data_IF_755178610411
#
_entry.id   IF_755178610411
#
_cell.length_a   1.000
_cell.length_b   1.000
_cell.length_c   1.000
_cell.angle_alpha   90.00
_cell.angle_beta   90.00
_cell.angle_gamma   90.00
#
_symmetry.space_group_name_H-M   'P 1'
#
loop_
_entity.id
_entity.type
_entity.pdbx_description
1 polymer ?
#
# COMPACT_ATOMS: atom_id res chain seq x y z
N UNK A 1 -18.82 5.25 9.06
CA UNK A 1 -18.61 4.87 10.34
C UNK A 1 -18.50 3.08 9.84
N UNK A 2 -19.97 2.88 10.45
CA UNK A 2 -20.59 1.05 10.49
C UNK A 2 -20.20 0.44 8.84
N UNK A 3 -20.80 1.59 7.83
CA UNK A 3 -20.79 0.51 6.81
C UNK A 3 -19.22 0.24 6.40
N UNK A 4 -18.10 0.96 7.15
CA UNK A 4 -17.05 0.75 6.57
C UNK A 4 -15.84 -0.56 7.68
N UNK A 5 -16.62 -0.44 8.47
CA UNK A 5 -16.58 -1.70 9.60
C UNK A 5 -17.35 -2.96 8.86
N UNK A 6 -18.33 -2.80 8.28
CA UNK A 6 -18.89 -4.33 7.70
C UNK A 6 -18.66 -4.22 6.72
N UNK A 7 -17.36 -3.31 5.90
CA UNK A 7 -17.16 -3.89 4.83
C UNK A 7 -15.48 -4.41 5.34
N UNK A 8 -14.70 -3.47 5.98
CA UNK A 8 -13.39 -4.46 6.55
C UNK A 8 -13.58 -5.72 7.14
N UNK A 9 -14.84 -6.15 8.07
CA UNK A 9 -14.85 -7.37 8.56
C UNK A 9 -15.42 -8.24 7.43
N UNK A 10 -16.00 -8.01 6.56
CA UNK A 10 -16.37 -8.65 4.78
C UNK A 10 -14.85 -9.33 4.33
N UNK A 11 -14.61 -7.71 4.21
CA UNK A 11 -12.90 -8.09 3.74
C UNK A 11 -12.12 -9.09 4.28
N UNK A 12 -11.75 -9.09 5.57
CA UNK A 12 -10.80 -9.76 6.54
C UNK A 12 -11.19 -10.83 6.54
N UNK A 13 -12.52 -10.76 6.16
CA UNK A 13 -13.30 -12.34 6.51
C UNK A 13 -12.63 -13.57 5.33
N UNK A 14 -13.85 -13.02 3.97
CA UNK A 14 -13.11 -13.41 2.73
C UNK A 14 -11.01 -13.46 2.77
N UNK A 15 -10.59 -12.52 3.10
CA UNK A 15 -9.03 -12.90 3.03
C UNK A 15 -8.62 -13.70 3.81
N UNK A 16 -9.50 -14.32 4.66
CA UNK A 16 -8.87 -15.32 6.13
C UNK A 16 -9.78 -16.23 5.72
N UNK A 17 -10.42 -16.72 4.53
CA UNK A 17 -11.21 -18.10 4.33
C UNK A 17 -10.53 -18.80 2.64
N UNK A 18 -9.67 -17.40 1.80
CA UNK A 18 -9.10 -17.65 0.79
C UNK A 18 -8.00 -18.04 0.88
N UNK A 19 -6.57 -17.41 2.31
CA UNK A 19 -6.02 -17.69 2.57
C UNK A 19 -5.65 -19.16 3.44
N UNK A 20 -6.50 -19.65 4.12
CA UNK A 20 -6.75 -20.87 4.81
C UNK A 20 -6.94 -21.62 3.98
N UNK A 21 -7.82 -21.73 2.61
CA UNK A 21 -7.68 -22.66 1.67
C UNK A 21 -6.09 -22.94 1.24
N UNK A 22 -5.74 -22.45 1.02
CA UNK A 22 -4.49 -22.15 -0.11
C UNK A 22 -3.25 -22.81 1.39
N UNK A 23 -3.16 -22.30 2.51
CA UNK A 23 -2.33 -22.84 3.45
C UNK A 23 -2.69 -24.22 3.55
N UNK A 24 -4.36 -25.01 3.94
CA UNK A 24 -4.34 -26.16 3.90
C UNK A 24 -3.68 -27.39 3.04
N UNK A 25 -3.74 -26.73 1.74
CA UNK A 25 -3.23 -27.70 0.43
C UNK A 25 -1.39 -27.70 0.73
N UNK A 26 -1.27 -26.11 0.75
CA UNK A 26 0.02 -26.41 0.60
C UNK A 26 0.70 -27.88 2.53
N UNK A 27 -0.57 -27.51 3.62
CA UNK A 27 -0.08 -28.44 4.40
C UNK A 27 -0.72 -30.21 4.22
N UNK A 28 -1.29 -30.33 3.36
CA UNK A 28 -1.82 -31.26 3.14
C UNK A 28 -0.34 -31.93 2.25
N UNK A 29 0.25 -31.35 1.26
CA UNK A 29 1.57 -31.42 0.26
C UNK A 29 2.69 -31.69 1.13
N UNK A 30 2.48 -31.24 2.07
CA UNK A 30 3.75 -31.36 3.44
C UNK A 30 3.46 -32.83 4.57
N UNK A 31 2.07 -33.27 4.12
CA UNK A 31 1.60 -34.57 5.27
C UNK A 31 1.68 -34.23 6.62
N UNK A 32 1.13 -32.67 6.37
CA UNK A 32 0.83 -32.04 7.67
C UNK A 32 -0.91 -32.12 8.03
N UNK A 33 -1.62 -32.13 9.21
CA UNK A 33 -2.86 -31.76 9.64
C UNK A 33 -3.48 -30.42 8.99
N UNK A 34 -4.53 -30.28 8.38
CA UNK A 34 -5.18 -28.83 8.07
C UNK A 34 -5.46 -28.19 9.71
N UNK A 35 -5.42 -27.31 9.58
CA UNK A 35 -5.63 -26.15 10.34
C UNK A 35 -7.12 -25.13 10.41
N UNK A 36 -7.77 -24.83 11.67
CA UNK A 36 -9.19 -24.46 11.46
C UNK A 36 -8.78 -22.78 11.12
N UNK A 37 -9.80 -22.03 11.10
CA UNK A 37 -9.99 -20.66 10.26
C UNK A 37 -9.01 -20.06 11.53
N UNK A 38 -9.75 -19.92 12.74
CA UNK A 38 -9.44 -19.51 14.08
C UNK A 38 -7.66 -20.00 14.30
N UNK A 39 -7.08 -20.79 13.99
CA UNK A 39 -5.88 -21.18 13.80
C UNK A 39 -4.97 -20.41 13.09
N UNK A 40 -5.57 -20.35 11.78
CA UNK A 40 -5.01 -19.66 10.63
C UNK A 40 -5.19 -18.00 10.49
N UNK A 41 -6.00 -17.52 11.34
CA UNK A 41 -6.07 -16.12 11.19
C UNK A 41 -5.32 -15.61 13.13
N UNK A 42 -4.63 -16.56 13.65
CA UNK A 42 -3.85 -16.61 14.80
C UNK A 42 -2.46 -16.51 14.66
N UNK A 43 -1.86 -17.12 13.00
CA UNK A 43 -0.56 -17.49 12.79
C UNK A 43 -0.23 -16.29 12.39
N UNK A 44 1.46 -15.94 11.91
CA UNK A 44 2.15 -15.47 11.55
C UNK A 44 1.63 -15.23 9.61
N UNK A 45 1.79 -16.19 8.99
CA UNK A 45 1.18 -16.22 7.76
C UNK A 45 0.05 -15.32 7.43
N UNK A 46 -0.88 -15.25 7.77
CA UNK A 46 -2.29 -14.53 7.86
C UNK A 46 -2.02 -13.10 7.87
N UNK A 47 -1.18 -12.78 9.00
CA UNK A 47 -0.62 -11.27 9.31
C UNK A 47 0.27 -10.66 8.68
N UNK A 48 1.22 -11.10 8.20
CA UNK A 48 2.32 -11.65 7.02
C UNK A 48 1.56 -10.87 5.98
N UNK A 49 0.36 -11.37 4.93
CA UNK A 49 0.35 -11.28 4.26
C UNK A 49 -0.88 -9.99 4.12
N UNK A 50 -1.46 -9.97 5.44
CA UNK A 50 -2.38 -8.65 5.40
C UNK A 50 -1.51 -7.58 5.74
N UNK A 51 -0.12 -7.39 6.35
CA UNK A 51 0.58 -6.35 6.72
C UNK A 51 1.26 -6.02 5.11
N UNK A 52 1.89 -7.17 3.72
CA UNK A 52 2.11 -6.86 2.75
C UNK A 52 1.38 -6.10 1.67
N UNK A 53 -0.29 -6.59 2.15
CA UNK A 53 -0.98 -5.83 1.08
C UNK A 53 -1.12 -4.45 1.90
N UNK A 54 -1.09 -4.32 3.20
CA UNK A 54 -1.29 -2.73 3.50
C UNK A 54 0.25 -1.93 2.90
N UNK A 55 1.19 -2.60 3.32
CA UNK A 55 2.30 -2.16 3.04
C UNK A 55 2.94 -1.53 1.34
N UNK A 56 2.34 -2.30 0.46
CA UNK A 56 1.86 -2.24 -1.19
C UNK A 56 1.35 -0.77 -0.78
N UNK A 57 -0.13 -0.58 -0.30
CA UNK A 57 -0.80 0.42 -0.72
C UNK A 57 -0.25 1.71 0.21
N UNK A 58 0.48 1.59 1.28
CA UNK A 58 1.31 2.66 1.71
C UNK A 58 2.44 2.50 0.64
N UNK A 59 3.08 2.34 -0.04
CA UNK A 59 4.20 2.39 -1.11
C UNK A 59 3.04 2.89 -2.31
N UNK A 60 1.89 2.64 -3.07
CA UNK A 60 1.16 3.45 -3.97
C UNK A 60 0.87 5.02 -3.55
N UNK A 61 0.69 4.88 -2.04
CA UNK A 61 -0.15 6.22 -2.13
C UNK A 61 1.21 7.14 -1.64
N UNK A 62 2.14 6.67 -1.24
CA UNK A 62 3.82 7.76 -1.41
C UNK A 62 3.67 8.15 -2.73
N UNK A 63 3.99 6.95 -3.35
CA UNK A 63 4.53 6.98 -4.73
C UNK A 63 3.83 8.49 -5.60
N UNK A 64 2.52 8.26 -5.23
CA UNK A 64 1.37 8.96 -6.38
C UNK A 64 1.70 10.48 -5.48
N UNK A 65 1.61 10.85 -4.24
CA UNK A 65 1.66 11.74 -3.70
C UNK A 65 3.30 12.64 -4.01
N UNK A 66 4.07 11.58 -3.78
CA UNK A 66 5.69 12.46 -4.42
C UNK A 66 5.48 12.70 -5.91
N UNK A 67 4.86 11.51 -6.62
CA UNK A 67 5.32 12.07 -8.07
C UNK A 67 4.08 12.87 -8.48
N UNK A 68 3.08 13.27 -7.58
CA UNK A 68 2.13 14.44 -7.74
C UNK A 68 3.35 15.73 -7.39
N UNK A 69 3.45 15.97 -6.64
CA UNK A 69 4.80 16.87 -5.85
C UNK A 69 5.33 17.05 -7.17
N UNK A 70 6.61 16.20 -7.60
CA UNK A 70 7.38 16.59 -8.51
C UNK A 70 6.77 16.69 -9.82
N UNK A 71 6.06 16.08 -10.55
CA UNK A 71 4.75 16.81 -11.20
C UNK A 71 4.61 18.08 -11.76
N UNK A 72 4.12 18.48 -10.19
CA UNK A 72 3.67 19.62 -10.15
C UNK A 72 4.61 20.90 -9.97
N UNK A 73 5.68 20.60 -9.48
CA UNK A 73 6.92 21.29 -9.49
C UNK A 73 7.51 21.34 -10.68
N UNK A 74 7.59 20.42 -11.53
CA UNK A 74 8.09 20.50 -12.78
C UNK A 74 7.44 21.20 -13.81
N UNK A 75 5.75 21.24 -13.50
CA UNK A 75 4.76 22.25 -14.03
C UNK A 75 5.08 23.72 -13.67
N UNK A 76 5.67 24.29 -12.92
CA UNK A 76 5.43 25.24 -12.02
C UNK A 76 6.46 26.12 -12.68
N UNK A 77 6.11 27.47 -13.08
CA UNK A 77 6.77 28.21 -13.35
C UNK A 77 7.74 29.19 -12.76
N UNK A 78 7.91 29.17 -11.64
CA UNK A 78 8.70 29.60 -10.59
C UNK A 78 10.27 29.30 -10.99
N UNK A 79 10.78 28.89 -12.07
CA UNK A 79 12.09 28.90 -12.39
C UNK A 79 12.02 30.55 -13.07
N UNK A 80 11.87 31.72 -13.01
CA UNK A 80 12.00 32.64 -13.54
C UNK A 80 13.77 32.74 -13.44
N UNK A 81 14.79 32.53 -14.52
CA UNK A 81 16.20 32.91 -14.38
C UNK A 81 16.51 34.34 -13.27
N UNK A 82 16.43 34.03 -12.26
CA UNK A 82 16.99 35.16 -11.32
C UNK A 82 18.41 35.74 -11.89
N UNK A 83 18.87 35.97 -12.97
CA UNK A 83 19.94 36.64 -13.78
C UNK A 83 19.63 37.22 -15.23
N UNK A 84 18.92 38.70 -15.02
CA UNK A 84 19.49 39.50 -15.91
C UNK A 84 19.86 40.94 -14.89
N UNK A 85 21.33 40.77 -15.43
CA UNK A 85 22.30 42.11 -14.64
C UNK A 85 21.84 43.26 -14.16
N UNK A 86 22.68 43.57 -13.05
CA UNK A 86 22.05 44.81 -12.24
C UNK A 86 23.14 45.50 -13.05
N UNK A 87 23.39 45.47 -14.60
CA UNK A 87 24.60 46.38 -15.09
C UNK A 87 23.66 47.41 -16.47
N UNK A 88 24.16 48.43 -16.57
CA UNK A 88 23.99 49.27 -18.01
C UNK A 88 22.68 50.04 -17.89
N UNK A 89 22.30 50.84 -18.36
CA UNK A 89 22.64 52.55 -18.41
C UNK A 89 22.07 53.71 -18.67
N UNK A 90 21.90 54.58 -18.22
CA UNK A 90 21.75 55.53 -19.50
C UNK A 90 21.15 56.84 -18.44
N UNK A 91 21.60 58.08 -17.85
CA UNK A 91 21.52 59.58 -18.14
C UNK A 91 20.85 59.96 -17.48
#
# INVERSE_FOLDING_TARGET
GLAFVLLFLVSITLHAVGGLAEYNDEQKSHHQPPVTLAQYGASSRFWFESFQNWQSEFLSLLAMVVGTIYLRQRGSAESKPLHSSNAETGR
#
